data_IF_639796630935
#
_entry.id   IF_639796630935
#
_cell.length_a   1.000
_cell.length_b   1.000
_cell.length_c   1.000
_cell.angle_alpha   90.00
_cell.angle_beta   90.00
_cell.angle_gamma   90.00
#
_symmetry.space_group_name_H-M   'P 1'
#
loop_
_entity.id
_entity.type
_entity.pdbx_description
1 polymer ?
2 non-polymer ?
3 non-polymer ?
4 non-polymer ?
5 water ?
#
# COMPACT_ATOMS: atom_id res chain seq x y z
N UNK A 10 -0.23 9.00 24.83
CA UNK A 10 -1.68 8.86 25.07
C UNK A 10 -2.10 7.39 24.95
N UNK A 11 -1.96 6.74 26.10
CA UNK A 11 -2.27 5.35 26.35
C UNK A 11 -3.62 5.22 27.03
N UNK A 12 -4.38 4.27 26.52
CA UNK A 12 -5.75 4.01 27.00
C UNK A 12 -5.60 2.99 28.13
N UNK A 13 -6.43 3.13 29.15
CA UNK A 13 -6.41 2.22 30.29
C UNK A 13 -6.69 0.80 29.78
N UNK A 14 -5.88 -0.11 30.22
CA UNK A 14 -5.94 -1.52 29.88
C UNK A 14 -7.28 -2.16 30.17
N UNK A 15 -7.86 -2.80 29.14
CA UNK A 15 -9.14 -3.49 29.32
C UNK A 15 -8.86 -4.69 30.25
N UNK A 16 -9.90 -5.14 30.94
CA UNK A 16 -9.83 -6.25 31.83
C UNK A 16 -9.24 -7.52 31.29
N UNK A 17 -9.50 -7.91 30.08
CA UNK A 17 -9.06 -9.22 29.57
C UNK A 17 -7.66 -9.27 29.16
N UNK A 18 -6.94 -8.16 29.17
CA UNK A 18 -5.58 -8.10 28.67
C UNK A 18 -4.51 -8.37 29.72
N UNK A 19 -3.79 -9.47 29.52
CA UNK A 19 -2.70 -9.86 30.48
C UNK A 19 -1.61 -8.82 30.35
N UNK A 20 -1.21 -8.23 31.46
CA UNK A 20 -0.29 -7.10 31.41
C UNK A 20 1.03 -7.39 30.77
N UNK A 21 1.39 -8.67 30.66
CA UNK A 21 2.64 -9.14 30.12
C UNK A 21 2.56 -9.15 28.60
N UNK A 22 1.32 -8.95 28.11
CA UNK A 22 1.08 -8.86 26.69
C UNK A 22 1.13 -7.42 26.25
N UNK A 23 1.24 -6.44 27.10
CA UNK A 23 1.35 -5.04 26.70
C UNK A 23 2.70 -4.74 26.07
N UNK A 24 2.67 -4.06 24.97
CA UNK A 24 3.82 -3.59 24.14
C UNK A 24 3.27 -2.36 23.43
N UNK A 25 3.56 -1.17 23.92
CA UNK A 25 3.04 0.07 23.43
C UNK A 25 3.69 0.66 22.18
N UNK A 26 3.30 0.13 21.07
CA UNK A 26 3.64 0.49 19.71
C UNK A 26 2.55 1.48 19.22
N UNK A 27 3.00 2.53 18.62
CA UNK A 27 2.28 3.57 17.95
C UNK A 27 2.45 3.38 16.42
N UNK A 28 1.53 2.76 15.75
CA UNK A 28 1.53 2.51 14.32
C UNK A 28 1.72 3.81 13.54
N UNK A 29 1.33 4.93 14.10
CA UNK A 29 1.40 6.22 13.50
C UNK A 29 2.67 6.98 13.80
N UNK A 30 3.43 6.50 14.76
CA UNK A 30 4.69 7.15 15.16
C UNK A 30 5.55 6.23 16.01
N UNK A 31 6.01 5.18 15.34
CA UNK A 31 6.88 4.21 15.97
C UNK A 31 8.16 4.93 16.36
N UNK A 32 8.78 4.31 17.37
CA UNK A 32 10.01 4.75 17.98
C UNK A 32 11.22 4.89 17.13
N UNK A 33 11.57 3.89 16.36
CA UNK A 33 12.86 3.99 15.58
C UNK A 33 12.75 4.66 14.23
N UNK A 34 11.83 5.53 13.98
CA UNK A 34 11.53 6.09 12.67
C UNK A 34 12.71 6.51 11.86
N UNK A 35 13.58 7.23 12.48
CA UNK A 35 14.86 7.69 11.87
C UNK A 35 15.61 6.54 11.22
N UNK A 36 15.62 5.34 11.75
CA UNK A 36 16.43 4.27 11.07
C UNK A 36 15.73 3.68 9.88
N UNK A 37 14.53 4.16 9.58
CA UNK A 37 13.72 3.55 8.51
C UNK A 37 12.46 2.98 9.09
N UNK A 38 11.44 2.96 8.28
CA UNK A 38 10.10 2.56 8.67
C UNK A 38 9.97 1.06 8.86
N UNK A 39 10.44 0.20 8.01
CA UNK A 39 10.38 -1.23 8.13
C UNK A 39 11.21 -1.62 9.38
N UNK A 40 12.38 -1.01 9.53
CA UNK A 40 13.21 -1.15 10.71
C UNK A 40 12.46 -0.78 11.98
N UNK A 41 11.66 0.24 12.06
CA UNK A 41 10.87 0.73 13.14
C UNK A 41 9.82 -0.30 13.56
N UNK A 42 9.16 -0.92 12.63
CA UNK A 42 8.13 -1.91 12.85
C UNK A 42 8.72 -3.24 13.29
N UNK A 43 9.89 -3.59 12.81
CA UNK A 43 10.56 -4.86 13.06
C UNK A 43 10.93 -5.02 14.53
N UNK A 44 10.85 -3.94 15.31
CA UNK A 44 11.15 -4.02 16.72
C UNK A 44 10.13 -5.01 17.33
N UNK A 45 8.90 -5.08 16.90
CA UNK A 45 7.87 -5.96 17.27
C UNK A 45 8.32 -7.42 17.07
N UNK A 46 9.38 -7.64 16.33
CA UNK A 46 9.76 -9.07 16.13
C UNK A 46 11.01 -9.47 16.89
N UNK A 47 11.47 -8.56 17.73
CA UNK A 47 12.63 -8.88 18.58
C UNK A 47 12.14 -9.97 19.59
N UNK A 48 13.09 -10.69 20.15
CA UNK A 48 12.94 -11.74 21.13
C UNK A 48 12.13 -11.42 22.37
N UNK A 49 12.23 -10.24 22.91
CA UNK A 49 11.46 -9.77 24.04
C UNK A 49 9.98 -9.58 23.78
N UNK A 50 9.56 -9.70 22.49
CA UNK A 50 8.17 -9.42 22.18
C UNK A 50 7.37 -10.65 21.94
N UNK A 51 6.28 -10.79 22.68
CA UNK A 51 5.37 -11.92 22.47
C UNK A 51 4.79 -11.72 21.03
N UNK A 52 4.37 -12.75 20.37
CA UNK A 52 3.81 -12.98 19.11
C UNK A 52 2.50 -12.19 18.89
N UNK A 53 1.68 -12.06 19.86
CA UNK A 53 0.43 -11.32 19.85
C UNK A 53 0.50 -10.35 21.04
N UNK A 54 0.53 -9.08 20.78
CA UNK A 54 0.63 -8.03 21.77
C UNK A 54 -0.55 -7.12 21.83
N UNK A 55 -0.63 -6.33 22.89
CA UNK A 55 -1.69 -5.38 23.10
C UNK A 55 -0.96 -4.03 23.20
N UNK A 56 -1.48 -3.09 22.44
CA UNK A 56 -0.85 -1.76 22.52
C UNK A 56 -1.93 -0.85 23.04
N UNK A 57 -1.48 0.15 23.73
CA UNK A 57 -2.44 1.07 24.39
C UNK A 57 -2.63 2.35 23.64
N UNK A 58 -1.80 2.52 22.60
CA UNK A 58 -1.90 3.76 21.79
C UNK A 58 -3.05 3.54 20.81
N UNK A 59 -3.52 4.66 20.27
CA UNK A 59 -4.52 4.58 19.20
C UNK A 59 -5.75 3.87 19.67
N UNK A 60 -5.92 3.93 20.98
CA UNK A 60 -7.09 3.44 21.68
C UNK A 60 -7.10 2.03 22.18
N UNK A 61 -6.05 1.30 21.99
CA UNK A 61 -5.84 -0.04 22.41
C UNK A 61 -6.36 -1.00 21.39
N UNK A 62 -5.45 -1.86 21.02
CA UNK A 62 -5.79 -2.89 19.97
C UNK A 62 -4.67 -3.93 20.07
N UNK A 63 -4.88 -5.04 19.48
CA UNK A 63 -3.95 -6.17 19.36
C UNK A 63 -3.07 -5.94 18.13
N UNK A 64 -1.96 -6.58 17.99
CA UNK A 64 -1.07 -6.55 16.83
C UNK A 64 -0.54 -8.00 16.73
N UNK A 65 -0.70 -8.70 15.69
CA UNK A 65 -0.14 -10.00 15.43
C UNK A 65 1.26 -9.65 14.92
N UNK A 66 2.32 -10.28 15.31
CA UNK A 66 3.69 -9.87 14.93
C UNK A 66 4.41 -10.87 14.02
N UNK A 67 3.80 -11.95 13.70
CA UNK A 67 4.36 -13.03 12.97
C UNK A 67 3.55 -13.44 11.77
N UNK A 68 4.37 -13.76 10.76
CA UNK A 68 3.87 -14.20 9.48
C UNK A 68 2.70 -15.13 9.61
N UNK A 69 2.88 -16.09 10.51
CA UNK A 69 1.96 -17.24 10.69
C UNK A 69 0.62 -16.86 11.18
N UNK A 70 0.58 -15.97 12.14
CA UNK A 70 -0.58 -15.49 12.76
C UNK A 70 -1.32 -14.55 11.82
N UNK A 71 -0.62 -13.68 11.14
CA UNK A 71 -1.18 -12.68 10.17
C UNK A 71 -1.94 -13.39 9.07
N UNK A 72 -1.33 -14.36 8.46
CA UNK A 72 -1.92 -15.23 7.45
C UNK A 72 -3.15 -15.88 8.00
N UNK A 73 -3.08 -16.45 9.18
CA UNK A 73 -4.19 -17.14 9.82
C UNK A 73 -5.37 -16.26 10.10
N UNK A 74 -5.08 -15.10 10.63
CA UNK A 74 -6.08 -14.08 10.96
C UNK A 74 -6.72 -13.59 9.67
N UNK A 75 -5.96 -13.44 8.61
CA UNK A 75 -6.44 -13.07 7.30
C UNK A 75 -7.32 -14.07 6.62
N UNK A 76 -7.07 -15.34 6.81
CA UNK A 76 -7.80 -16.45 6.26
C UNK A 76 -9.15 -16.61 6.95
N UNK A 77 -9.24 -16.45 8.22
CA UNK A 77 -10.34 -16.58 9.14
C UNK A 77 -11.38 -15.52 9.17
N UNK A 78 -12.09 -15.19 8.14
CA UNK A 78 -13.03 -14.06 8.12
C UNK A 78 -14.18 -14.16 9.07
N UNK A 79 -14.50 -15.38 9.47
CA UNK A 79 -15.57 -15.62 10.47
C UNK A 79 -15.29 -14.92 11.79
N UNK A 80 -14.03 -14.97 12.26
CA UNK A 80 -13.68 -14.36 13.55
C UNK A 80 -13.19 -12.94 13.39
N UNK A 81 -12.43 -12.82 12.31
CA UNK A 81 -11.74 -11.55 12.03
C UNK A 81 -12.36 -10.88 10.82
N UNK A 82 -13.20 -9.96 11.07
CA UNK A 82 -14.02 -9.27 10.09
C UNK A 82 -13.44 -7.99 9.53
N UNK A 83 -13.69 -7.79 8.24
CA UNK A 83 -13.21 -6.56 7.55
C UNK A 83 -14.13 -5.41 7.82
N UNK A 84 -15.09 -5.66 8.70
CA UNK A 84 -16.08 -4.58 8.91
C UNK A 84 -15.47 -3.30 9.42
N UNK A 85 -14.42 -3.42 10.15
CA UNK A 85 -13.77 -2.20 10.83
C UNK A 85 -12.29 -2.51 10.72
N UNK A 86 -11.69 -2.14 9.58
CA UNK A 86 -10.35 -2.59 9.22
C UNK A 86 -9.24 -1.65 9.47
N UNK A 87 -9.62 -0.45 9.85
CA UNK A 87 -8.71 0.64 10.15
C UNK A 87 -8.82 0.88 11.67
N UNK A 88 -7.69 1.23 12.17
CA UNK A 88 -7.39 1.71 13.52
C UNK A 88 -7.01 3.19 13.31
N UNK A 89 -7.40 4.07 14.20
CA UNK A 89 -8.20 3.89 15.39
C UNK A 89 -9.63 3.56 15.02
N UNK A 90 -10.46 3.22 15.95
CA UNK A 90 -11.81 2.72 15.83
C UNK A 90 -12.74 3.61 15.07
N UNK A 91 -12.84 4.84 15.37
CA UNK A 91 -13.60 5.90 14.71
C UNK A 91 -13.36 5.91 13.19
N UNK A 92 -12.15 5.60 12.77
CA UNK A 92 -11.75 5.48 11.40
C UNK A 92 -12.24 4.13 10.84
N UNK A 93 -12.10 3.04 11.57
CA UNK A 93 -12.54 1.73 11.02
C UNK A 93 -14.04 1.68 10.86
N UNK A 94 -14.71 2.47 11.67
CA UNK A 94 -16.12 2.60 11.79
C UNK A 94 -16.75 3.40 10.62
N UNK A 95 -16.08 4.49 10.32
CA UNK A 95 -16.45 5.37 9.19
C UNK A 95 -16.03 4.71 7.88
N UNK A 96 -15.13 3.73 7.95
CA UNK A 96 -14.69 3.01 6.76
C UNK A 96 -15.85 2.24 6.17
N UNK A 97 -16.19 2.54 4.90
CA UNK A 97 -17.24 1.86 4.16
C UNK A 97 -16.86 1.51 2.70
N UNK A 98 -15.61 1.60 2.35
CA UNK A 98 -15.11 1.24 1.03
C UNK A 98 -15.48 -0.16 0.58
N UNK A 99 -15.64 -0.39 -0.74
CA UNK A 99 -16.04 -1.77 -1.17
C UNK A 99 -14.93 -2.22 -2.11
N UNK A 100 -14.48 -3.44 -2.08
CA UNK A 100 -14.97 -4.56 -1.27
C UNK A 100 -14.35 -4.66 0.12
N UNK A 101 -13.40 -3.83 0.46
CA UNK A 101 -12.62 -3.82 1.64
C UNK A 101 -13.32 -3.84 2.97
N UNK A 102 -14.54 -3.35 3.09
CA UNK A 102 -15.23 -3.35 4.37
C UNK A 102 -16.27 -4.45 4.49
N UNK A 103 -16.21 -5.47 3.67
CA UNK A 103 -17.06 -6.59 3.56
C UNK A 103 -16.30 -7.92 3.61
N UNK A 104 -17.07 -8.89 4.11
CA UNK A 104 -16.61 -10.25 4.26
C UNK A 104 -17.24 -11.15 3.23
N UNK A 105 -16.62 -12.27 2.92
CA UNK A 105 -17.25 -13.29 2.02
C UNK A 105 -18.52 -13.68 2.73
N UNK A 106 -19.62 -14.02 2.06
CA UNK A 106 -19.76 -14.21 0.60
C UNK A 106 -20.17 -12.98 -0.17
N UNK A 107 -20.68 -11.98 0.51
CA UNK A 107 -21.05 -10.68 -0.02
C UNK A 107 -19.92 -10.03 -0.78
N UNK A 108 -18.74 -9.98 -0.18
CA UNK A 108 -17.53 -9.41 -0.80
C UNK A 108 -17.30 -9.88 -2.21
N UNK A 109 -17.49 -11.15 -2.49
CA UNK A 109 -17.20 -11.82 -3.75
C UNK A 109 -17.79 -11.25 -5.02
N UNK A 110 -19.00 -10.78 -4.99
CA UNK A 110 -19.67 -10.19 -6.16
C UNK A 110 -19.05 -8.84 -6.44
N UNK A 111 -18.79 -8.03 -5.42
CA UNK A 111 -18.16 -6.73 -5.69
C UNK A 111 -16.73 -6.89 -6.20
N UNK A 112 -15.99 -7.83 -5.70
CA UNK A 112 -14.57 -8.05 -6.09
C UNK A 112 -14.53 -8.40 -7.57
N UNK A 113 -15.48 -9.22 -7.97
CA UNK A 113 -15.61 -9.71 -9.36
C UNK A 113 -15.69 -8.54 -10.34
N UNK A 114 -16.41 -7.50 -9.91
CA UNK A 114 -16.62 -6.28 -10.64
C UNK A 114 -15.38 -5.43 -10.70
N UNK A 115 -14.79 -5.12 -9.56
CA UNK A 115 -13.53 -4.33 -9.47
C UNK A 115 -12.45 -5.00 -10.27
N UNK A 116 -12.48 -6.32 -10.30
CA UNK A 116 -11.53 -7.12 -11.05
C UNK A 116 -11.63 -6.79 -12.53
N UNK A 117 -12.80 -6.52 -13.05
CA UNK A 117 -13.08 -6.20 -14.42
C UNK A 117 -12.26 -4.98 -14.88
N UNK A 118 -12.26 -3.96 -14.09
CA UNK A 118 -11.58 -2.72 -14.22
C UNK A 118 -10.09 -2.65 -14.02
N UNK A 119 -9.45 -3.39 -13.16
CA UNK A 119 -8.05 -3.42 -12.80
C UNK A 119 -7.34 -4.73 -13.05
N UNK A 120 -8.04 -5.74 -13.44
CA UNK A 120 -7.54 -7.11 -13.66
C UNK A 120 -6.33 -7.17 -14.56
N UNK A 121 -5.83 -8.38 -14.80
CA UNK A 121 -4.71 -8.66 -15.71
C UNK A 121 -4.96 -8.11 -17.13
N UNK A 122 -6.12 -8.42 -17.69
CA UNK A 122 -6.55 -8.01 -19.02
C UNK A 122 -6.49 -6.51 -19.25
N UNK A 123 -6.82 -5.68 -18.32
CA UNK A 123 -6.71 -4.23 -18.37
C UNK A 123 -5.24 -3.80 -18.38
N UNK A 124 -4.39 -4.40 -17.55
CA UNK A 124 -2.98 -4.08 -17.49
C UNK A 124 -2.31 -4.40 -18.84
N UNK A 125 -2.63 -5.58 -19.31
CA UNK A 125 -2.19 -6.07 -20.62
C UNK A 125 -2.44 -5.00 -21.72
N UNK A 126 -3.54 -4.34 -21.68
CA UNK A 126 -3.98 -3.31 -22.60
C UNK A 126 -3.25 -2.00 -22.39
N UNK A 127 -2.97 -1.64 -21.13
CA UNK A 127 -2.34 -0.38 -20.80
C UNK A 127 -0.84 -0.38 -20.80
N UNK A 128 -0.25 -1.48 -21.08
CA UNK A 128 1.16 -1.63 -21.09
C UNK A 128 1.98 -0.62 -21.80
N UNK A 129 1.63 -0.37 -23.04
CA UNK A 129 2.36 0.58 -23.91
C UNK A 129 2.22 1.99 -23.34
N UNK A 130 1.17 2.31 -22.68
CA UNK A 130 1.10 3.65 -22.11
C UNK A 130 2.01 3.74 -20.91
N UNK A 131 2.07 2.59 -20.21
CA UNK A 131 2.88 2.58 -18.97
C UNK A 131 4.33 2.90 -19.33
N UNK A 132 4.81 2.17 -20.23
CA UNK A 132 6.14 2.13 -20.84
C UNK A 132 6.47 3.42 -21.50
N UNK A 133 5.43 3.96 -22.16
CA UNK A 133 5.53 5.25 -22.82
C UNK A 133 5.68 6.34 -21.77
N UNK A 134 4.90 6.37 -20.74
CA UNK A 134 4.97 7.43 -19.71
C UNK A 134 6.26 7.38 -18.93
N UNK A 135 6.72 6.15 -18.67
CA UNK A 135 7.97 5.98 -17.90
C UNK A 135 9.12 6.59 -18.66
N UNK A 136 9.26 6.13 -19.91
CA UNK A 136 10.38 6.58 -20.77
C UNK A 136 10.36 8.10 -20.87
N UNK A 137 9.18 8.63 -21.00
CA UNK A 137 9.04 10.08 -21.14
C UNK A 137 9.48 10.86 -19.95
N UNK A 138 8.99 10.53 -18.78
CA UNK A 138 9.28 11.20 -17.48
C UNK A 138 10.76 11.04 -17.18
N UNK A 139 11.32 9.89 -17.49
CA UNK A 139 12.74 9.64 -17.23
C UNK A 139 13.65 10.52 -18.08
N UNK A 140 13.41 10.36 -19.40
CA UNK A 140 14.23 11.09 -20.40
C UNK A 140 14.15 12.55 -20.13
N UNK A 141 13.05 13.04 -19.70
CA UNK A 141 12.91 14.46 -19.33
C UNK A 141 13.76 14.77 -18.13
N UNK A 142 13.98 13.80 -17.22
CA UNK A 142 14.75 14.06 -15.97
C UNK A 142 16.25 13.98 -16.16
N UNK A 143 16.65 13.02 -16.97
CA UNK A 143 17.98 12.65 -17.34
C UNK A 143 19.04 13.69 -17.43
N UNK A 144 18.84 14.74 -18.23
CA UNK A 144 19.85 15.78 -18.47
C UNK A 144 19.99 16.76 -17.33
N UNK A 145 19.10 16.75 -16.37
CA UNK A 145 19.17 17.63 -15.19
C UNK A 145 20.19 17.28 -14.13
N UNK A 146 20.55 16.02 -14.05
CA UNK A 146 21.44 15.48 -13.05
C UNK A 146 20.87 15.63 -11.63
N UNK A 147 19.56 15.82 -11.52
CA UNK A 147 18.95 16.00 -10.22
C UNK A 147 17.47 15.96 -10.24
N UNK A 148 16.82 15.31 -9.26
CA UNK A 148 15.40 15.41 -9.05
C UNK A 148 15.05 15.26 -7.57
N UNK A 149 13.85 15.27 -7.23
CA UNK A 149 13.05 14.99 -6.07
C UNK A 149 12.28 13.74 -6.41
N UNK A 150 12.78 12.58 -6.55
CA UNK A 150 12.11 11.43 -7.10
C UNK A 150 10.67 11.30 -6.67
N UNK A 151 10.41 11.64 -5.41
CA UNK A 151 9.04 11.54 -4.91
C UNK A 151 8.15 12.42 -5.74
N UNK A 152 8.43 13.70 -5.87
CA UNK A 152 7.58 14.58 -6.64
C UNK A 152 7.72 14.55 -8.13
N UNK A 153 8.88 14.34 -8.65
CA UNK A 153 9.24 14.24 -10.04
C UNK A 153 8.92 12.97 -10.73
N UNK A 154 8.67 11.88 -10.02
CA UNK A 154 8.39 10.60 -10.77
C UNK A 154 7.39 9.73 -10.01
N UNK A 155 7.79 9.46 -8.75
CA UNK A 155 6.99 8.56 -7.93
C UNK A 155 5.52 8.89 -7.95
N UNK A 156 5.12 10.13 -7.84
CA UNK A 156 3.75 10.62 -7.90
C UNK A 156 3.14 10.69 -9.28
N UNK A 157 3.76 11.41 -10.22
CA UNK A 157 3.27 11.52 -11.61
C UNK A 157 3.01 10.19 -12.28
N UNK A 158 4.05 9.36 -12.34
CA UNK A 158 3.98 8.06 -12.98
C UNK A 158 2.71 7.31 -12.75
N UNK A 159 2.52 6.79 -11.55
CA UNK A 159 1.35 6.01 -11.20
C UNK A 159 0.06 6.78 -11.26
N UNK A 160 0.03 8.03 -10.86
CA UNK A 160 -1.16 8.87 -10.82
C UNK A 160 -1.79 9.17 -12.15
N UNK A 161 -1.01 9.57 -13.12
CA UNK A 161 -1.41 9.79 -14.48
C UNK A 161 -1.89 8.52 -15.17
N UNK A 162 -1.38 7.36 -14.85
CA UNK A 162 -1.85 6.13 -15.51
C UNK A 162 -3.21 5.77 -14.95
N UNK A 163 -3.38 6.22 -13.71
CA UNK A 163 -4.63 5.94 -13.01
C UNK A 163 -5.64 6.95 -13.56
N UNK A 164 -5.24 8.23 -13.64
CA UNK A 164 -6.18 9.27 -14.14
C UNK A 164 -6.70 8.80 -15.49
N UNK A 165 -5.83 8.34 -16.32
CA UNK A 165 -6.10 7.81 -17.65
C UNK A 165 -7.09 6.69 -17.62
N UNK A 166 -6.96 5.80 -16.68
CA UNK A 166 -7.75 4.59 -16.54
C UNK A 166 -9.19 4.94 -16.23
N UNK A 167 -9.30 5.78 -15.23
CA UNK A 167 -10.50 6.30 -14.64
C UNK A 167 -11.19 7.35 -15.50
N UNK A 168 -10.44 8.00 -16.35
CA UNK A 168 -10.89 9.10 -17.20
C UNK A 168 -11.12 10.31 -16.29
N UNK A 169 -10.15 10.68 -15.47
CA UNK A 169 -10.33 11.85 -14.57
C UNK A 169 -9.25 12.86 -14.90
N UNK A 170 -9.54 14.12 -14.61
CA UNK A 170 -8.59 15.19 -14.94
C UNK A 170 -7.35 15.30 -14.10
N UNK A 171 -6.19 15.35 -14.76
CA UNK A 171 -4.91 15.53 -14.09
C UNK A 171 -4.89 16.65 -13.09
N UNK A 172 -5.78 17.59 -13.34
CA UNK A 172 -5.92 18.81 -12.53
C UNK A 172 -6.35 18.41 -11.13
N UNK A 173 -7.08 17.32 -11.03
CA UNK A 173 -7.65 16.86 -9.75
C UNK A 173 -6.65 16.23 -8.81
N UNK A 174 -5.50 15.82 -9.34
CA UNK A 174 -4.43 15.21 -8.60
C UNK A 174 -4.17 15.67 -7.19
N UNK A 175 -3.87 16.94 -6.99
CA UNK A 175 -3.49 17.47 -5.70
C UNK A 175 -4.51 17.31 -4.60
N UNK A 176 -5.74 17.52 -4.99
CA UNK A 176 -6.87 17.47 -4.07
C UNK A 176 -7.01 16.01 -3.64
N UNK A 177 -7.13 15.15 -4.64
CA UNK A 177 -7.27 13.70 -4.38
C UNK A 177 -6.12 13.15 -3.58
N UNK A 178 -4.94 13.64 -3.90
CA UNK A 178 -3.70 13.18 -3.22
C UNK A 178 -3.75 13.58 -1.79
N UNK A 179 -4.13 14.80 -1.44
CA UNK A 179 -4.22 15.22 -0.01
C UNK A 179 -5.28 14.42 0.74
N UNK A 180 -6.47 14.22 0.18
CA UNK A 180 -7.48 13.44 0.89
C UNK A 180 -6.99 12.02 1.12
N UNK A 181 -6.30 11.39 0.17
CA UNK A 181 -5.77 10.02 0.32
C UNK A 181 -4.81 9.97 1.52
N UNK A 182 -3.87 10.86 1.55
CA UNK A 182 -2.87 11.04 2.60
C UNK A 182 -3.43 11.15 4.00
N UNK A 183 -4.53 11.78 4.22
CA UNK A 183 -5.23 11.91 5.49
C UNK A 183 -5.87 10.61 5.92
N UNK A 184 -6.16 9.72 5.00
CA UNK A 184 -6.83 8.45 5.32
C UNK A 184 -5.87 7.43 5.91
N UNK A 185 -4.74 7.31 5.35
CA UNK A 185 -3.60 6.48 5.55
C UNK A 185 -2.51 6.95 6.53
N UNK A 186 -2.18 8.22 6.52
CA UNK A 186 -1.19 8.84 7.33
C UNK A 186 -1.66 10.18 7.91
N UNK A 187 -2.70 10.06 8.73
CA UNK A 187 -3.35 11.19 9.38
C UNK A 187 -2.41 12.21 9.99
N UNK A 188 -2.63 13.44 9.59
CA UNK A 188 -1.95 14.66 9.92
C UNK A 188 -2.39 15.34 11.22
N UNK A 189 -3.69 15.24 11.46
CA UNK A 189 -4.43 15.81 12.55
C UNK A 189 -5.43 16.82 11.97
N UNK A 190 -5.20 17.17 10.73
CA UNK A 190 -5.89 18.20 9.99
C UNK A 190 -7.33 17.86 9.65
N UNK A 191 -7.52 16.55 9.47
CA UNK A 191 -8.85 16.04 9.19
C UNK A 191 -9.07 14.65 9.73
N UNK A 192 -10.25 14.48 10.31
CA UNK A 192 -10.72 13.17 10.79
C UNK A 192 -10.96 12.29 9.53
N UNK A 193 -10.99 11.00 9.68
CA UNK A 193 -11.18 10.01 8.63
C UNK A 193 -12.53 10.23 7.96
N UNK A 194 -13.59 10.44 8.69
CA UNK A 194 -14.94 10.68 8.18
C UNK A 194 -15.01 11.91 7.31
N UNK A 195 -14.39 13.02 7.69
CA UNK A 195 -14.31 14.25 6.91
C UNK A 195 -13.56 13.96 5.58
N UNK A 196 -12.41 13.32 5.64
CA UNK A 196 -11.63 13.03 4.45
C UNK A 196 -12.48 12.16 3.52
N UNK A 197 -13.15 11.22 4.14
CA UNK A 197 -13.96 10.25 3.39
C UNK A 197 -15.11 10.95 2.65
N UNK A 198 -15.73 11.85 3.35
CA UNK A 198 -16.84 12.65 2.84
C UNK A 198 -16.50 13.50 1.67
N UNK A 199 -15.38 14.21 1.73
CA UNK A 199 -14.83 15.06 0.70
C UNK A 199 -14.45 14.26 -0.53
N UNK A 200 -13.99 13.03 -0.38
CA UNK A 200 -13.59 12.26 -1.57
C UNK A 200 -14.92 11.95 -2.28
N UNK A 201 -15.91 11.76 -1.40
CA UNK A 201 -17.23 11.42 -1.82
C UNK A 201 -17.96 12.55 -2.49
N UNK A 202 -17.91 13.77 -2.06
CA UNK A 202 -18.51 14.95 -2.73
C UNK A 202 -17.94 15.04 -4.16
N UNK A 203 -16.69 14.73 -4.25
CA UNK A 203 -15.94 14.65 -5.48
C UNK A 203 -16.54 13.60 -6.36
N UNK A 204 -16.72 12.37 -5.96
CA UNK A 204 -17.18 11.32 -6.83
C UNK A 204 -18.61 11.32 -7.30
N UNK A 205 -19.54 11.60 -6.44
CA UNK A 205 -20.97 11.56 -6.64
C UNK A 205 -21.43 12.08 -8.01
N UNK A 206 -21.17 13.34 -8.29
CA UNK A 206 -21.49 13.98 -9.55
C UNK A 206 -20.96 13.18 -10.74
N UNK A 207 -19.68 12.85 -10.68
CA UNK A 207 -18.99 12.07 -11.70
C UNK A 207 -19.71 10.77 -11.93
N UNK A 208 -20.10 10.11 -10.86
CA UNK A 208 -20.83 8.84 -10.97
C UNK A 208 -22.18 9.07 -11.62
N UNK A 209 -22.86 10.10 -11.23
CA UNK A 209 -24.20 10.44 -11.81
C UNK A 209 -24.15 10.47 -13.33
N UNK A 210 -23.25 11.27 -13.81
CA UNK A 210 -22.85 11.60 -15.15
C UNK A 210 -22.56 10.34 -15.96
N UNK A 211 -21.94 9.35 -15.36
CA UNK A 211 -21.52 8.11 -16.01
C UNK A 211 -22.54 7.02 -15.95
N UNK A 212 -23.60 7.29 -15.20
CA UNK A 212 -24.74 6.34 -15.11
C UNK A 212 -25.59 6.68 -16.36
N UNK A 213 -25.75 7.99 -16.54
CA UNK A 213 -26.44 8.64 -17.63
C UNK A 213 -25.77 8.38 -18.98
N UNK A 214 -24.57 8.91 -19.13
CA UNK A 214 -23.68 8.89 -20.25
C UNK A 214 -22.34 8.19 -20.05
N UNK A 215 -22.41 6.85 -20.16
CA UNK A 215 -21.28 5.99 -20.03
C UNK A 215 -20.20 6.13 -21.08
N UNK A 216 -18.99 6.08 -20.59
CA UNK A 216 -17.78 5.96 -21.39
C UNK A 216 -17.32 4.46 -21.25
N UNK A 217 -16.03 4.33 -21.48
CA UNK A 217 -15.27 3.10 -21.45
C UNK A 217 -14.24 3.16 -20.31
N UNK A 218 -14.28 4.17 -19.49
CA UNK A 218 -13.37 4.36 -18.36
C UNK A 218 -13.80 3.47 -17.19
N UNK A 219 -12.91 3.24 -16.23
CA UNK A 219 -13.18 2.36 -15.08
C UNK A 219 -14.42 2.81 -14.31
N UNK A 220 -14.60 4.11 -14.19
CA UNK A 220 -15.73 4.64 -13.46
C UNK A 220 -17.05 4.33 -14.10
N UNK A 221 -17.16 4.40 -15.40
CA UNK A 221 -18.40 4.15 -16.14
C UNK A 221 -18.71 2.65 -16.01
N UNK A 222 -17.66 1.84 -16.09
CA UNK A 222 -17.81 0.39 -16.02
C UNK A 222 -18.30 -0.01 -14.60
N UNK A 223 -17.76 0.61 -13.57
CA UNK A 223 -18.19 0.33 -12.17
C UNK A 223 -19.61 0.84 -11.98
N UNK A 224 -19.91 2.04 -12.34
CA UNK A 224 -21.19 2.72 -12.25
C UNK A 224 -22.40 2.07 -12.85
N UNK A 225 -22.23 1.24 -13.84
CA UNK A 225 -23.24 0.54 -14.62
C UNK A 225 -23.07 -0.97 -14.52
N UNK A 226 -22.31 -1.47 -13.56
CA UNK A 226 -22.07 -2.91 -13.47
C UNK A 226 -23.19 -3.68 -12.81
N UNK A 227 -23.09 -5.00 -12.86
CA UNK A 227 -24.04 -5.90 -12.23
C UNK A 227 -23.39 -6.62 -11.02
N UNK A 228 -24.15 -6.67 -9.95
CA UNK A 228 -23.80 -7.38 -8.72
C UNK A 228 -25.00 -8.21 -8.27
N UNK A 229 -24.79 -9.51 -8.29
CA UNK A 229 -25.81 -10.50 -7.91
C UNK A 229 -27.08 -10.32 -8.76
N UNK A 230 -26.85 -10.38 -10.08
CA UNK A 230 -27.85 -10.27 -11.12
C UNK A 230 -28.59 -8.97 -11.26
N UNK A 231 -28.42 -8.06 -10.33
CA UNK A 231 -29.07 -6.73 -10.36
C UNK A 231 -28.01 -5.68 -10.58
N UNK A 232 -28.44 -4.49 -10.95
CA UNK A 232 -27.57 -3.35 -11.21
C UNK A 232 -26.98 -2.83 -9.89
N UNK A 233 -25.75 -2.36 -9.93
CA UNK A 233 -25.17 -1.80 -8.67
C UNK A 233 -25.90 -0.50 -8.36
N UNK A 234 -26.05 -0.16 -7.12
CA UNK A 234 -26.65 1.12 -6.74
C UNK A 234 -25.48 2.13 -6.86
N UNK A 235 -25.88 3.35 -6.73
CA UNK A 235 -25.07 4.55 -6.80
C UNK A 235 -24.08 4.66 -5.64
N UNK A 236 -24.53 4.39 -4.46
CA UNK A 236 -23.82 4.37 -3.17
C UNK A 236 -22.75 3.27 -3.26
N UNK A 237 -23.18 2.10 -3.75
CA UNK A 237 -22.25 1.01 -4.03
C UNK A 237 -21.12 1.45 -4.97
N UNK A 238 -21.43 2.14 -6.07
CA UNK A 238 -20.38 2.54 -7.02
C UNK A 238 -19.47 3.57 -6.44
N UNK A 239 -20.16 4.48 -5.73
CA UNK A 239 -19.42 5.58 -5.08
C UNK A 239 -18.35 4.96 -4.18
N UNK A 240 -18.80 4.00 -3.39
CA UNK A 240 -17.97 3.22 -2.47
C UNK A 240 -16.99 2.34 -3.18
N UNK A 241 -17.21 1.66 -4.29
CA UNK A 241 -16.11 0.97 -4.95
C UNK A 241 -15.08 2.00 -5.51
N UNK A 242 -15.61 2.97 -6.28
CA UNK A 242 -14.68 3.91 -6.90
C UNK A 242 -13.79 4.60 -5.90
N UNK A 243 -14.31 4.93 -4.75
CA UNK A 243 -13.55 5.61 -3.69
C UNK A 243 -12.33 4.72 -3.35
N UNK A 244 -12.54 3.43 -3.23
CA UNK A 244 -11.43 2.52 -2.97
C UNK A 244 -10.41 2.50 -4.11
N UNK A 245 -10.84 2.45 -5.36
CA UNK A 245 -10.01 2.38 -6.53
C UNK A 245 -9.03 3.54 -6.55
N UNK A 246 -9.50 4.71 -6.22
CA UNK A 246 -8.72 5.93 -6.16
C UNK A 246 -7.57 5.88 -5.17
N UNK A 247 -7.94 5.82 -3.90
CA UNK A 247 -7.01 5.80 -2.74
C UNK A 247 -6.09 4.58 -2.83
N UNK A 248 -6.73 3.52 -3.33
CA UNK A 248 -6.15 2.20 -3.50
C UNK A 248 -4.79 2.33 -4.09
N UNK A 249 -4.59 2.86 -5.24
CA UNK A 249 -3.39 3.15 -5.95
C UNK A 249 -2.82 4.53 -5.96
N UNK A 250 -3.52 5.60 -5.69
CA UNK A 250 -2.92 6.93 -5.66
C UNK A 250 -1.86 6.98 -4.52
N UNK A 251 -1.79 6.00 -3.67
CA UNK A 251 -0.96 5.95 -2.49
C UNK A 251 0.04 4.86 -2.30
N UNK A 252 -0.38 3.67 -2.64
CA UNK A 252 0.51 2.51 -2.49
C UNK A 252 1.65 2.48 -3.46
N UNK A 253 1.50 2.55 -4.76
CA UNK A 253 2.59 2.47 -5.73
C UNK A 253 3.62 3.58 -5.58
N UNK A 254 3.02 4.73 -5.33
CA UNK A 254 3.82 5.96 -5.18
C UNK A 254 4.89 5.81 -4.12
N UNK A 255 4.55 5.38 -2.92
CA UNK A 255 5.43 5.13 -1.78
C UNK A 255 6.29 3.92 -2.06
N UNK A 256 5.72 2.82 -2.52
CA UNK A 256 6.61 1.67 -2.84
C UNK A 256 7.77 2.07 -3.72
N UNK A 257 7.62 2.93 -4.74
CA UNK A 257 8.69 3.29 -5.67
C UNK A 257 9.82 4.04 -5.06
N UNK A 258 9.46 4.94 -4.14
CA UNK A 258 10.46 5.71 -3.41
C UNK A 258 11.30 4.84 -2.48
N UNK A 259 10.72 3.87 -1.76
CA UNK A 259 11.45 2.99 -0.90
C UNK A 259 12.51 2.25 -1.73
N UNK A 260 12.03 1.76 -2.88
CA UNK A 260 12.87 0.94 -3.77
C UNK A 260 13.99 1.76 -4.39
N UNK A 261 13.59 2.98 -4.76
CA UNK A 261 14.56 3.87 -5.41
C UNK A 261 15.60 4.31 -4.42
N UNK A 262 15.16 4.48 -3.18
CA UNK A 262 16.07 4.96 -2.05
C UNK A 262 17.07 3.87 -1.84
N UNK A 263 16.61 2.65 -1.77
CA UNK A 263 17.57 1.53 -1.70
C UNK A 263 18.46 1.53 -2.91
N UNK A 264 17.94 1.59 -4.15
CA UNK A 264 18.83 1.55 -5.33
C UNK A 264 19.91 2.62 -5.35
N UNK A 265 19.61 3.85 -4.94
CA UNK A 265 20.52 4.97 -4.88
C UNK A 265 21.71 4.72 -3.98
N UNK A 266 21.48 3.82 -3.02
CA UNK A 266 22.50 3.46 -2.00
C UNK A 266 23.21 2.18 -2.32
N UNK A 267 22.82 1.37 -3.22
CA UNK A 267 23.44 0.09 -3.47
C UNK A 267 23.83 -0.17 -4.88
N UNK A 268 25.03 0.32 -5.21
CA UNK A 268 25.56 0.23 -6.55
C UNK A 268 25.59 -1.12 -7.14
N UNK A 269 25.79 -2.11 -6.31
CA UNK A 269 25.98 -3.50 -6.76
C UNK A 269 24.65 -4.09 -7.07
N UNK A 270 23.60 -3.45 -6.51
CA UNK A 270 22.26 -3.95 -6.76
C UNK A 270 21.80 -3.52 -8.16
N UNK A 271 22.05 -2.27 -8.47
CA UNK A 271 21.80 -1.66 -9.79
C UNK A 271 22.53 -2.42 -10.89
N UNK A 272 23.80 -2.72 -10.73
CA UNK A 272 24.62 -3.41 -11.67
C UNK A 272 24.11 -4.79 -12.01
N UNK A 273 23.64 -5.39 -10.93
CA UNK A 273 23.14 -6.77 -11.05
C UNK A 273 21.98 -6.77 -12.01
N UNK A 274 21.14 -5.76 -11.89
CA UNK A 274 19.96 -5.62 -12.71
C UNK A 274 20.27 -5.20 -14.14
N UNK A 275 21.31 -4.47 -14.33
CA UNK A 275 21.83 -4.02 -15.60
C UNK A 275 22.43 -5.16 -16.38
N UNK A 276 23.23 -6.02 -15.76
CA UNK A 276 23.83 -7.12 -16.45
C UNK A 276 23.03 -8.35 -16.68
N UNK A 277 22.07 -8.57 -15.83
CA UNK A 277 21.21 -9.78 -15.82
C UNK A 277 19.76 -9.43 -15.68
N UNK A 278 19.20 -8.68 -16.63
CA UNK A 278 17.83 -8.23 -16.67
C UNK A 278 16.77 -9.27 -16.49
N UNK A 279 17.08 -10.54 -16.69
CA UNK A 279 16.23 -11.68 -16.49
C UNK A 279 15.84 -11.77 -15.00
N UNK A 280 16.60 -11.14 -14.15
CA UNK A 280 16.46 -11.06 -12.73
C UNK A 280 15.56 -9.95 -12.25
N UNK A 281 15.07 -9.09 -13.12
CA UNK A 281 14.17 -8.02 -12.63
C UNK A 281 12.93 -8.49 -11.92
N UNK A 282 12.28 -9.50 -12.38
CA UNK A 282 11.00 -10.03 -11.83
C UNK A 282 11.23 -10.49 -10.40
N UNK A 283 12.29 -11.22 -10.19
CA UNK A 283 12.82 -11.70 -8.93
C UNK A 283 13.19 -10.53 -8.04
N UNK A 284 13.95 -9.57 -8.50
CA UNK A 284 14.29 -8.39 -7.71
C UNK A 284 13.04 -7.62 -7.26
N UNK A 285 12.02 -7.65 -8.09
CA UNK A 285 10.78 -6.94 -7.87
C UNK A 285 10.10 -7.52 -6.63
N UNK A 286 10.01 -8.83 -6.57
CA UNK A 286 9.42 -9.56 -5.44
C UNK A 286 10.22 -9.33 -4.17
N UNK A 287 11.53 -9.38 -4.24
CA UNK A 287 12.44 -9.12 -3.16
C UNK A 287 12.24 -7.72 -2.66
N UNK A 288 12.09 -6.72 -3.47
CA UNK A 288 11.83 -5.33 -3.05
C UNK A 288 10.46 -5.22 -2.42
N UNK A 289 9.47 -5.90 -2.99
CA UNK A 289 8.11 -5.98 -2.41
C UNK A 289 8.15 -6.59 -0.99
N UNK A 290 8.98 -7.59 -0.77
CA UNK A 290 9.16 -8.18 0.53
C UNK A 290 9.87 -7.23 1.49
N UNK A 291 11.00 -6.71 1.06
CA UNK A 291 11.82 -5.87 1.91
C UNK A 291 11.25 -4.51 2.12
N UNK A 292 10.56 -3.88 1.15
CA UNK A 292 10.02 -2.54 1.41
C UNK A 292 8.53 -2.53 1.57
N UNK A 293 7.96 -3.64 1.99
CA UNK A 293 6.52 -3.85 2.22
C UNK A 293 6.08 -2.67 3.11
N UNK A 294 4.87 -2.19 2.86
CA UNK A 294 4.40 -0.97 3.48
C UNK A 294 3.02 -0.80 3.99
N UNK A 295 2.17 -1.75 3.86
CA UNK A 295 0.78 -1.59 4.33
C UNK A 295 0.58 -2.24 5.69
N UNK A 296 -0.26 -1.64 6.52
CA UNK A 296 -0.68 -2.18 7.77
C UNK A 296 -2.13 -1.97 8.09
N UNK A 297 -2.98 -2.93 7.84
CA UNK A 297 -4.41 -2.69 8.32
C UNK A 297 -4.77 -3.84 9.26
N UNK A 298 -6.08 -4.05 9.54
CA UNK A 298 -6.49 -5.13 10.42
C UNK A 298 -7.95 -5.52 10.28
N UNK A 299 -8.45 -6.12 11.35
CA UNK A 299 -9.78 -6.71 11.47
C UNK A 299 -10.44 -6.51 12.80
N UNK A 300 -11.73 -6.82 12.86
CA UNK A 300 -12.50 -6.66 14.13
C UNK A 300 -12.93 -8.04 14.52
N UNK A 301 -12.95 -8.31 15.82
CA UNK A 301 -13.42 -9.66 16.32
C UNK A 301 -14.95 -9.61 16.38
N UNK A 302 -15.53 -10.60 15.80
CA UNK A 302 -17.03 -10.72 15.68
C UNK A 302 -17.63 -11.37 16.93
N UNK A 303 -16.73 -12.01 17.69
CA UNK A 303 -17.10 -12.66 18.96
C UNK A 303 -15.84 -12.93 19.79
N UNK A 304 -16.13 -13.47 20.98
CA UNK A 304 -15.07 -13.97 21.86
C UNK A 304 -14.45 -15.19 21.14
N UNK A 305 -13.13 -15.15 21.18
CA UNK A 305 -12.37 -16.22 20.50
C UNK A 305 -10.95 -16.23 21.09
N UNK A 306 -10.51 -17.47 21.26
CA UNK A 306 -9.20 -17.74 21.77
C UNK A 306 -8.25 -18.12 20.67
N UNK A 307 -7.25 -17.27 20.49
CA UNK A 307 -6.33 -17.42 19.33
C UNK A 307 -4.91 -17.50 19.79
N UNK A 308 -4.25 -18.60 19.50
CA UNK A 308 -2.87 -18.80 19.93
C UNK A 308 -2.71 -18.56 21.42
N UNK A 309 -3.70 -18.99 22.19
CA UNK A 309 -3.75 -18.96 23.62
C UNK A 309 -4.18 -17.68 24.27
N UNK A 310 -4.48 -16.67 23.44
CA UNK A 310 -4.86 -15.34 23.98
C UNK A 310 -6.35 -15.18 23.82
N UNK A 311 -6.96 -14.50 24.80
CA UNK A 311 -8.39 -14.26 24.79
C UNK A 311 -8.74 -12.92 24.11
N UNK A 312 -9.44 -13.10 23.00
CA UNK A 312 -9.87 -11.92 22.19
C UNK A 312 -11.35 -11.75 22.50
N UNK A 313 -11.69 -10.56 22.94
CA UNK A 313 -13.09 -10.27 23.20
C UNK A 313 -13.74 -9.70 21.93
N UNK A 314 -14.97 -10.07 21.66
CA UNK A 314 -15.77 -9.54 20.56
C UNK A 314 -15.64 -8.01 20.54
N UNK A 315 -15.35 -7.42 19.36
CA UNK A 315 -15.26 -5.95 19.29
C UNK A 315 -13.84 -5.45 19.37
N UNK A 316 -12.95 -6.31 19.85
CA UNK A 316 -11.54 -5.91 19.88
C UNK A 316 -11.09 -5.66 18.43
N UNK A 317 -10.19 -4.74 18.24
CA UNK A 317 -9.59 -4.62 16.87
C UNK A 317 -8.19 -5.22 16.98
N UNK A 318 -7.72 -5.83 15.93
CA UNK A 318 -6.37 -6.36 15.84
C UNK A 318 -5.69 -5.84 14.55
N UNK A 319 -4.46 -5.37 14.63
CA UNK A 319 -3.64 -4.91 13.54
C UNK A 319 -2.91 -6.14 13.00
N UNK A 320 -3.06 -6.46 11.79
CA UNK A 320 -2.41 -7.63 11.13
C UNK A 320 -1.52 -7.02 10.03
N UNK A 321 -0.34 -6.56 10.42
CA UNK A 321 0.57 -5.89 9.51
C UNK A 321 1.05 -6.65 8.34
N UNK A 322 0.57 -6.36 7.12
CA UNK A 322 1.07 -7.07 5.92
C UNK A 322 2.57 -6.93 5.78
N UNK A 323 3.05 -5.82 6.27
CA UNK A 323 4.46 -5.44 6.28
C UNK A 323 5.43 -6.38 6.94
N UNK A 324 5.00 -7.01 8.03
CA UNK A 324 5.74 -7.87 8.92
C UNK A 324 5.88 -9.29 8.50
N UNK A 325 5.00 -9.94 7.84
CA UNK A 325 5.23 -11.30 7.44
C UNK A 325 6.56 -11.61 6.78
N UNK A 326 7.04 -10.80 5.85
CA UNK A 326 8.27 -11.12 5.09
C UNK A 326 9.51 -10.57 5.76
N UNK A 327 9.29 -9.73 6.77
CA UNK A 327 10.40 -9.21 7.58
C UNK A 327 10.69 -10.23 8.74
N UNK A 328 9.78 -11.13 9.00
CA UNK A 328 9.85 -12.20 9.98
C UNK A 328 10.89 -13.26 9.61
N UNK A 329 11.91 -13.34 10.44
CA UNK A 329 12.99 -14.30 10.35
C UNK A 329 12.55 -15.72 10.24
N UNK A 330 11.44 -16.11 10.84
CA UNK A 330 10.90 -17.47 10.74
C UNK A 330 10.49 -17.77 9.29
N UNK A 331 10.29 -16.76 8.48
CA UNK A 331 9.84 -16.81 7.10
C UNK A 331 10.94 -16.52 6.09
N UNK A 332 11.76 -15.56 6.37
CA UNK A 332 12.89 -15.21 5.51
C UNK A 332 14.16 -15.14 6.32
N UNK A 333 15.17 -15.91 5.99
CA UNK A 333 16.49 -15.79 6.69
C UNK A 333 16.98 -14.36 6.39
N UNK A 334 17.79 -13.79 7.22
CA UNK A 334 18.41 -12.47 7.06
C UNK A 334 17.47 -11.44 6.42
N UNK A 335 16.34 -11.21 7.04
CA UNK A 335 15.27 -10.42 6.49
C UNK A 335 15.51 -9.03 6.09
N UNK A 336 16.44 -8.35 6.69
CA UNK A 336 16.68 -6.95 6.34
C UNK A 336 17.67 -6.85 5.17
N UNK A 337 18.22 -7.96 4.82
CA UNK A 337 19.21 -7.97 3.71
C UNK A 337 18.38 -8.12 2.43
N UNK A 338 18.77 -7.36 1.39
CA UNK A 338 18.10 -7.50 0.10
C UNK A 338 18.90 -8.52 -0.74
N UNK A 339 18.37 -9.62 -1.14
CA UNK A 339 19.10 -10.62 -1.98
C UNK A 339 18.19 -11.04 -3.15
N UNK A 340 18.60 -10.67 -4.36
CA UNK A 340 17.83 -10.93 -5.55
C UNK A 340 17.77 -12.39 -5.93
N UNK A 341 18.59 -13.21 -5.37
CA UNK A 341 18.64 -14.63 -5.62
C UNK A 341 18.19 -15.57 -4.54
N UNK A 342 17.34 -15.07 -3.65
CA UNK A 342 16.77 -15.90 -2.60
C UNK A 342 15.94 -17.03 -3.26
N UNK A 343 16.09 -18.23 -2.78
CA UNK A 343 15.28 -19.34 -3.22
C UNK A 343 13.79 -19.08 -3.04
N UNK A 344 13.34 -18.47 -1.99
CA UNK A 344 11.87 -18.27 -1.76
C UNK A 344 11.69 -16.95 -1.07
N UNK A 345 11.04 -16.05 -1.70
CA UNK A 345 10.66 -14.69 -1.29
C UNK A 345 9.20 -14.94 -0.79
N UNK A 346 9.05 -14.91 0.50
CA UNK A 346 7.78 -15.12 1.18
C UNK A 346 7.35 -13.77 1.71
N UNK A 347 6.20 -13.27 1.30
CA UNK A 347 5.70 -11.96 1.80
C UNK A 347 4.18 -12.06 1.74
N UNK A 348 3.49 -11.11 2.29
CA UNK A 348 2.09 -10.89 2.15
C UNK A 348 1.91 -9.39 1.84
N UNK A 349 2.77 -8.84 0.98
CA UNK A 349 2.72 -7.42 0.62
C UNK A 349 1.39 -6.97 0.07
N UNK A 350 0.74 -7.78 -0.76
CA UNK A 350 -0.54 -7.47 -1.40
C UNK A 350 -1.69 -8.03 -0.58
N UNK A 351 -1.41 -8.57 0.63
CA UNK A 351 -2.43 -9.11 1.51
C UNK A 351 -2.55 -10.62 1.46
N UNK A 352 -3.62 -11.04 2.13
CA UNK A 352 -3.79 -12.52 2.25
C UNK A 352 -5.24 -12.74 2.52
N UNK A 353 -5.71 -13.88 2.08
CA UNK A 353 -7.09 -14.27 2.20
C UNK A 353 -7.91 -13.70 1.06
N UNK A 354 -9.17 -13.65 1.34
CA UNK A 354 -10.19 -13.22 0.36
C UNK A 354 -10.00 -11.83 -0.17
N UNK A 355 -9.25 -11.00 0.53
CA UNK A 355 -9.01 -9.62 0.12
C UNK A 355 -7.71 -9.37 -0.56
N UNK A 356 -7.04 -10.34 -1.06
CA UNK A 356 -5.78 -10.19 -1.79
C UNK A 356 -6.00 -9.16 -2.92
N UNK A 357 -5.07 -8.26 -2.98
CA UNK A 357 -5.03 -7.13 -3.85
C UNK A 357 -5.25 -7.40 -5.33
N UNK A 358 -6.25 -6.74 -5.84
CA UNK A 358 -6.74 -6.77 -7.23
C UNK A 358 -5.75 -6.01 -8.13
N UNK A 359 -5.25 -4.95 -7.56
CA UNK A 359 -4.26 -4.09 -8.18
C UNK A 359 -2.84 -4.51 -8.24
N UNK A 360 -2.59 -5.75 -7.81
CA UNK A 360 -1.19 -6.25 -7.80
C UNK A 360 -0.56 -6.31 -9.14
N UNK A 361 -1.37 -6.65 -10.14
CA UNK A 361 -0.82 -6.84 -11.53
C UNK A 361 -0.36 -5.51 -12.08
N UNK A 362 -1.20 -4.54 -11.78
CA UNK A 362 -0.94 -3.15 -12.16
C UNK A 362 0.34 -2.68 -11.51
N UNK A 363 0.41 -2.81 -10.22
CA UNK A 363 1.64 -2.44 -9.44
C UNK A 363 2.84 -3.15 -9.89
N UNK A 364 2.92 -4.44 -10.11
CA UNK A 364 4.11 -5.08 -10.58
C UNK A 364 4.59 -4.55 -11.93
N UNK A 365 3.67 -4.25 -12.86
CA UNK A 365 3.95 -3.69 -14.19
C UNK A 365 4.59 -2.36 -14.08
N UNK A 366 4.09 -1.46 -13.28
CA UNK A 366 4.65 -0.14 -12.97
C UNK A 366 6.03 -0.22 -12.31
N UNK A 367 6.30 -1.21 -11.49
CA UNK A 367 7.56 -1.46 -10.80
C UNK A 367 8.61 -1.95 -11.75
N UNK A 368 8.30 -3.00 -12.49
CA UNK A 368 9.25 -3.53 -13.44
C UNK A 368 9.62 -2.51 -14.50
N UNK A 369 8.65 -1.78 -15.00
CA UNK A 369 8.93 -0.77 -16.06
C UNK A 369 9.86 0.28 -15.57
N UNK A 370 9.54 0.83 -14.41
CA UNK A 370 10.35 1.89 -13.79
C UNK A 370 11.81 1.45 -13.60
N UNK A 371 12.01 0.24 -13.10
CA UNK A 371 13.34 -0.25 -12.81
C UNK A 371 14.06 -0.43 -14.14
N UNK A 372 13.47 -1.14 -15.06
CA UNK A 372 14.18 -1.42 -16.35
C UNK A 372 14.47 -0.10 -17.04
N UNK A 373 13.46 0.74 -17.10
CA UNK A 373 13.55 2.05 -17.74
C UNK A 373 14.50 3.00 -17.12
N UNK A 374 14.56 3.12 -15.83
CA UNK A 374 15.47 4.05 -15.13
C UNK A 374 16.91 3.63 -15.28
N UNK A 375 17.16 2.37 -14.92
CA UNK A 375 18.52 1.83 -14.98
C UNK A 375 19.17 1.94 -16.32
N UNK A 376 18.36 1.93 -17.33
CA UNK A 376 18.79 2.03 -18.71
C UNK A 376 19.39 3.39 -19.02
N UNK A 377 18.69 4.42 -18.72
CA UNK A 377 19.00 5.81 -18.93
C UNK A 377 19.93 6.38 -17.89
N UNK A 378 19.70 6.10 -16.62
CA UNK A 378 20.53 6.64 -15.52
C UNK A 378 20.96 5.48 -14.61
N UNK A 379 21.99 4.78 -15.03
CA UNK A 379 22.53 3.66 -14.32
C UNK A 379 23.26 4.02 -13.04
N UNK A 380 23.67 5.22 -12.90
CA UNK A 380 24.55 5.67 -11.76
C UNK A 380 23.96 6.97 -11.23
N UNK A 381 23.54 6.84 -9.99
CA UNK A 381 22.86 7.94 -9.28
C UNK A 381 23.07 7.69 -7.79
N UNK A 382 22.88 8.76 -7.05
CA UNK A 382 23.02 8.66 -5.60
C UNK A 382 22.15 9.65 -4.89
N UNK A 383 22.05 9.53 -3.57
CA UNK A 383 21.26 10.46 -2.76
C UNK A 383 22.07 11.73 -2.70
N UNK A 384 21.37 12.82 -2.73
CA UNK A 384 22.06 14.11 -2.66
C UNK A 384 22.84 14.20 -1.35
N UNK A 385 24.01 14.81 -1.43
CA UNK A 385 24.84 15.06 -0.23
C UNK A 385 24.05 15.91 0.76
N UNK A 386 24.06 15.53 2.00
CA UNK A 386 23.46 16.18 3.14
C UNK A 386 21.95 16.08 3.19
N UNK A 387 21.49 15.10 2.41
CA UNK A 387 20.03 14.88 2.40
C UNK A 387 19.82 13.86 3.53
N UNK A 388 18.75 14.14 4.23
CA UNK A 388 18.28 13.24 5.30
C UNK A 388 16.90 12.73 4.83
N UNK A 389 16.77 11.47 4.50
CA UNK A 389 15.49 10.88 4.05
C UNK A 389 14.59 10.57 5.23
N UNK A 390 13.37 11.02 5.21
CA UNK A 390 12.42 10.77 6.31
C UNK A 390 11.31 9.83 5.87
N UNK A 391 11.09 8.80 6.65
CA UNK A 391 10.00 7.86 6.36
C UNK A 391 8.83 8.29 7.17
N UNK A 392 7.67 7.84 6.81
CA UNK A 392 6.48 8.21 7.69
C UNK A 392 5.73 6.90 7.84
N UNK A 393 5.03 6.75 8.94
CA UNK A 393 4.23 5.54 9.22
C UNK A 393 2.76 5.76 9.27
N UNK A 394 1.95 4.74 9.06
CA UNK A 394 0.52 4.67 9.13
C UNK A 394 0.03 3.41 8.43
N UNK A 395 -1.21 3.45 7.94
CA UNK A 395 -1.80 2.37 7.21
C UNK A 395 -0.92 2.07 5.97
N UNK A 396 -0.52 3.11 5.30
CA UNK A 396 0.41 3.01 4.15
C UNK A 396 1.61 3.85 4.58
N UNK A 397 2.77 3.27 4.65
CA UNK A 397 3.96 4.07 5.05
C UNK A 397 4.50 4.72 3.77
N UNK A 398 5.26 5.77 3.95
CA UNK A 398 5.91 6.48 2.85
C UNK A 398 7.24 7.10 3.12
N UNK A 399 7.73 7.76 2.09
CA UNK A 399 8.99 8.55 2.08
C UNK A 399 8.54 10.00 1.91
N UNK A 400 9.04 10.92 2.63
CA UNK A 400 8.69 12.36 2.52
C UNK A 400 9.18 13.01 1.22
N UNK A 401 10.41 12.84 0.87
CA UNK A 401 11.04 13.43 -0.34
C UNK A 401 12.28 12.58 -0.63
N UNK A 402 12.68 12.47 -1.87
CA UNK A 402 13.88 11.71 -2.21
C UNK A 402 14.80 12.44 -3.17
N UNK A 403 15.68 13.28 -2.65
CA UNK A 403 16.67 14.05 -3.42
C UNK A 403 17.70 13.11 -4.03
N UNK A 404 17.80 13.03 -5.33
CA UNK A 404 18.77 12.22 -6.05
C UNK A 404 19.66 13.13 -6.89
N UNK A 405 20.88 12.79 -7.15
CA UNK A 405 21.85 13.56 -7.91
C UNK A 405 22.55 12.53 -8.82
N UNK A 406 23.02 13.02 -9.93
CA UNK A 406 23.76 12.16 -10.88
C UNK A 406 24.52 13.06 -11.85
N UNK A 407 25.48 12.47 -12.52
CA UNK A 407 26.29 13.19 -13.54
C UNK A 407 25.61 12.89 -14.90
N UNK A 408 25.16 13.89 -15.57
CA UNK A 408 24.49 13.70 -16.88
C UNK A 408 25.34 12.95 -17.83
N UNK A 409 26.64 13.27 -17.76
CA UNK A 409 27.62 12.65 -18.66
C UNK A 409 27.62 11.15 -18.51
N UNK A 410 26.97 10.63 -17.48
CA UNK A 410 26.99 9.16 -17.28
C UNK A 410 25.69 8.53 -17.72
N UNK A 411 24.80 9.39 -18.23
CA UNK A 411 23.51 8.88 -18.67
C UNK A 411 23.57 8.41 -20.07
N UNK A 412 22.44 7.85 -20.47
CA UNK A 412 22.28 7.29 -21.81
C UNK A 412 20.83 7.59 -22.24
N UNK A 413 20.76 8.37 -23.27
CA UNK A 413 19.48 8.76 -23.89
C UNK A 413 19.14 7.59 -24.82
N UNK A 414 17.87 7.35 -24.89
CA UNK A 414 17.27 6.31 -25.75
C UNK A 414 16.30 7.00 -26.71
X LIG B 1 -4.51 -1.54 -2.38
X LIG C 1 -6.38 -4.64 -1.42
X LIG C 1 -1.71 -3.56 -0.84
X LIG C 1 -1.71 -1.45 -5.18
X LIG C 1 -6.48 -1.79 -5.31
X LIG C 1 -5.11 -4.56 -0.87
X LIG C 1 -4.68 -5.14 0.39
X LIG C 1 -3.37 -4.85 0.54
X LIG C 1 -2.99 -4.04 -0.60
X LIG C 1 -2.43 -5.22 1.68
X LIG C 1 -5.59 -5.96 1.31
X LIG C 1 -6.16 -5.17 2.53
X LIG C 1 -7.04 -6.01 3.38
X LIG C 1 -6.97 -7.30 3.31
X LIG C 1 -7.80 -5.31 4.11
X LIG C 1 -1.31 -2.96 -2.00
X LIG C 1 0.06 -2.58 -2.31
X LIG C 1 0.05 -1.95 -3.51
X LIG C 1 -1.29 -1.98 -3.97
X LIG C 1 1.26 -2.82 -1.38
X LIG C 1 1.22 -1.36 -4.27
X LIG C 1 2.48 -1.41 -4.06
X LIG C 1 -3.01 -1.32 -5.61
X LIG C 1 -3.42 -0.78 -6.90
X LIG C 1 -4.76 -0.86 -6.90
X LIG C 1 -5.22 -1.40 -5.64
X LIG C 1 -2.45 -0.21 -7.93
X LIG C 1 -5.76 -0.45 -8.05
X LIG C 1 -6.45 0.66 -7.87
X LIG C 1 -6.89 -2.71 -4.35
X LIG C 1 -8.20 -3.24 -4.17
X LIG C 1 -8.19 -4.03 -3.07
X LIG C 1 -6.87 -3.99 -2.54
X LIG C 1 -9.37 -2.91 -5.12
X LIG C 1 -9.37 -4.78 -2.43
X LIG C 1 -9.64 -6.23 -2.79
X LIG C 1 -10.80 -6.90 -2.07
X LIG C 1 -11.15 -8.03 -2.52
X LIG C 1 -11.26 -6.32 -1.10
X LIG C 1 -4.05 -3.94 -1.46
X LIG C 1 -2.17 -2.54 -3.04
X LIG C 1 -4.11 -1.73 -4.88
X LIG C 1 -6.03 -3.25 -3.36
X LIG C 1 -4.07 -3.20 -3.42
X LIG D 1 -8.41 2.32 2.08
X LIG D 1 -7.08 2.19 1.88
X LIG D 1 -6.59 3.47 1.95
X LIG D 1 -8.64 3.69 2.33
X LIG D 1 -7.53 4.34 2.25
X LIG D 1 -6.25 0.97 1.61
X LIG D 1 -6.83 -0.30 1.57
X LIG D 1 -6.11 -1.45 1.25
X LIG D 1 -4.72 -1.33 1.15
X LIG D 1 -4.11 -0.10 1.26
X LIG D 1 -4.87 1.02 1.51
#
# INVERSE_FOLDING_TARGET
TTETIQSNANLAPLPPHVPEHLVFDFDMYNPSNLSAGVQEAWAVLQESNVPDLVWTRCNGGHWIATRGQLIREAYEDYRHFSSECPFIPREAGEAYDFIPTSMDPPEQRQFRALANQVVGMPVVDKLENRIQELACSLIESLRPQGQCNFTEDYAEPFPIRIFMLLAGLPEEDIPHLKYLTDQMTRPDGSMTFAEAKEALYDYLIPIIEQRRQKPGTDAISIVANGQVNGRPITSDEAKRMCGLLLVGGLDTVVNFLSFSMEFLAKSPEHRQELIERPERIPAACEELLRRFSLVADGRILTSDYEFHGVQLKKGDQILLPQMLSGLDERENACPMHVDFSRQKVSHTTFGHGSHLCLGQHLARREIIVTLKEWLTRIPDFSIAPGAQIQHKSGIVSGVQALPLVWDPATTKAV
SO4 S
HEM CHA CHB CHC CHD C1A C2A C3A C4A CMA CAA CBA CGA O1A O2A C1B C2B C3B C4B CMB CAB CBB C1C C2C C3C C4C CMC CAC CBC C1D C2D C3D C4D CMD CAD CBD CGD O1D O2D NA NB NC ND FE
PIY N1 C2 N3 C4 C5 C6 C7 C8 C9 C10 C11
#
